data_IF_753786837204
#
_entry.id   IF_753786837204
#
_cell.length_a   1.000
_cell.length_b   1.000
_cell.length_c   1.000
_cell.angle_alpha   90.00
_cell.angle_beta   90.00
_cell.angle_gamma   90.00
#
_symmetry.space_group_name_H-M   'P 1'
#
loop_
_entity.id
_entity.type
_entity.pdbx_description
1 polymer ?
#
# COMPACT_ATOMS: atom_id res chain seq x y z
N UNK A 1 -17.86 -10.22 -19.37
CA UNK A 1 -17.35 -11.11 -18.56
C UNK A 1 -16.45 -10.09 -17.70
N UNK A 2 -16.05 -8.81 -18.07
CA UNK A 2 -15.23 -8.08 -17.34
C UNK A 2 -15.26 -7.83 -16.14
N UNK A 3 -16.41 -7.24 -15.24
CA UNK A 3 -16.91 -7.79 -14.10
C UNK A 3 -16.17 -9.19 -13.55
N UNK A 4 -16.02 -10.42 -13.83
CA UNK A 4 -15.84 -11.70 -13.40
C UNK A 4 -14.01 -11.60 -13.18
N UNK A 5 -13.62 -11.07 -14.22
CA UNK A 5 -12.24 -10.73 -14.35
C UNK A 5 -11.38 -9.97 -12.88
N UNK A 6 -12.25 -8.84 -13.03
CA UNK A 6 -11.89 -7.72 -12.03
C UNK A 6 -12.56 -8.57 -10.25
N UNK A 7 -13.25 -9.28 -10.53
CA UNK A 7 -13.11 -9.78 -9.09
C UNK A 7 -12.56 -11.45 -8.77
N UNK A 8 -12.09 -11.69 -9.85
CA UNK A 8 -11.39 -12.74 -9.63
C UNK A 8 -9.43 -12.72 -9.48
N UNK A 9 -9.44 -11.22 -9.92
CA UNK A 9 -7.76 -10.39 -9.41
C UNK A 9 -7.60 -10.05 -8.24
N UNK A 10 -9.34 -9.31 -7.64
CA UNK A 10 -9.29 -9.17 -6.21
C UNK A 10 -8.93 -9.81 -5.05
N UNK A 11 -8.58 -12.01 -5.22
CA UNK A 11 -8.67 -12.79 -5.12
C UNK A 11 -6.87 -13.24 -4.78
N UNK A 12 -6.64 -13.35 -3.58
CA UNK A 12 -5.00 -13.06 -2.84
C UNK A 12 -4.41 -14.96 -3.37
N UNK A 13 -4.85 -15.80 -4.23
CA UNK A 13 -4.78 -16.78 -4.55
C UNK A 13 -3.95 -17.19 -5.69
N UNK A 14 -2.56 -17.95 -5.91
CA UNK A 14 -2.23 -18.66 -7.24
C UNK A 14 -2.55 -19.58 -7.32
N UNK A 15 -2.61 -19.96 -8.82
CA UNK A 15 -3.18 -21.22 -9.20
C UNK A 15 -3.37 -22.16 -8.82
N UNK A 16 -1.68 -22.64 -7.69
CA UNK A 16 -1.22 -23.15 -7.01
C UNK A 16 -1.44 -23.34 -5.40
N UNK A 17 -2.47 -22.66 -5.44
CA UNK A 17 -3.34 -22.55 -3.86
C UNK A 17 -2.37 -21.17 -2.52
N UNK A 18 -0.86 -21.31 -3.46
CA UNK A 18 -0.18 -20.19 -2.17
C UNK A 18 -0.97 -18.78 -2.12
N UNK A 19 -1.47 -18.26 -0.90
CA UNK A 19 -1.89 -17.43 -0.62
C UNK A 19 -0.64 -15.83 -0.54
N UNK A 20 -0.83 -15.35 -2.17
CA UNK A 20 0.00 -13.91 -2.09
C UNK A 20 0.25 -12.45 -0.81
N UNK A 21 1.28 -11.98 -0.83
CA UNK A 21 0.65 -11.04 0.02
C UNK A 21 0.20 -9.80 -0.26
N UNK A 22 0.34 -8.65 0.21
CA UNK A 22 -0.33 -7.78 -0.32
C UNK A 22 -0.31 -6.88 -1.32
N UNK A 23 1.48 -6.75 -0.72
CA UNK A 23 2.35 -6.24 -1.63
C UNK A 23 2.82 -7.09 -3.07
N UNK A 24 2.67 -8.23 -3.27
CA UNK A 24 3.11 -9.02 -4.43
C UNK A 24 2.33 -8.57 -5.18
N UNK A 25 0.85 -8.96 -4.82
CA UNK A 25 -0.51 -8.48 -5.49
C UNK A 25 -0.95 -7.51 -6.11
N UNK A 26 -0.27 -6.31 -5.76
CA UNK A 26 -0.37 -4.96 -5.95
C UNK A 26 0.85 -4.94 -7.01
N UNK A 27 1.95 -5.23 -6.87
CA UNK A 27 3.00 -5.66 -7.82
C UNK A 27 2.53 -6.35 -8.92
N UNK A 28 1.66 -7.20 -9.28
CA UNK A 28 0.80 -8.15 -10.17
C UNK A 28 0.31 -7.32 -10.70
N UNK A 29 -0.35 -6.52 -10.18
CA UNK A 29 -1.73 -5.60 -10.57
C UNK A 29 -1.13 -4.56 -11.46
N UNK A 30 -0.02 -4.09 -10.92
CA UNK A 30 0.47 -2.61 -11.38
C UNK A 30 1.59 -3.44 -13.03
N UNK A 31 2.23 -4.41 -12.62
CA UNK A 31 2.31 -5.12 -14.21
C UNK A 31 1.43 -5.34 -15.36
N UNK A 32 0.38 -5.87 -14.74
CA UNK A 32 -1.06 -5.93 -15.74
C UNK A 32 -1.52 -4.36 -16.12
N UNK A 33 -1.22 -3.60 -15.50
CA UNK A 33 -1.77 -1.85 -15.98
C UNK A 33 -3.56 -2.42 -15.60
N UNK A 34 -3.55 -2.98 -14.34
CA UNK A 34 -4.95 -2.87 -14.00
C UNK A 34 -5.46 -1.93 -13.14
N UNK A 35 -5.20 -0.70 -13.29
CA UNK A 35 -5.37 0.19 -13.05
C UNK A 35 -6.71 0.61 -11.96
N UNK A 36 -7.95 0.01 -12.47
CA UNK A 36 -9.28 -0.08 -11.62
C UNK A 36 -8.94 -0.51 -10.59
N UNK A 37 -8.62 -1.42 -10.87
CA UNK A 37 -8.46 -3.15 -9.61
C UNK A 37 -7.04 -2.20 -8.63
N UNK A 38 -6.55 -1.51 -8.68
CA UNK A 38 -5.01 -0.68 -7.96
C UNK A 38 -5.68 0.17 -7.08
N UNK A 39 -6.97 0.91 -7.74
CA UNK A 39 -7.94 2.08 -7.08
C UNK A 39 -8.31 1.23 -6.25
N UNK A 40 -9.39 0.54 -6.30
CA UNK A 40 -10.51 -0.48 -5.63
C UNK A 40 -9.57 -0.95 -4.44
N UNK A 41 -8.29 -1.72 -4.58
CA UNK A 41 -7.48 -1.58 -3.09
C UNK A 41 -6.86 -0.96 -2.71
N UNK A 42 -6.46 0.08 -3.27
CA UNK A 42 -5.82 1.57 -2.53
C UNK A 42 -7.23 1.72 -1.45
N UNK A 43 -8.23 2.48 -2.01
CA UNK A 43 -9.45 2.22 -1.02
C UNK A 43 -9.99 1.65 0.18
N UNK A 44 -9.35 0.20 -0.56
CA UNK A 44 -9.76 -0.69 0.68
C UNK A 44 -8.75 -0.56 1.61
N UNK A 45 -7.17 -0.25 1.11
CA UNK A 45 -5.94 0.17 2.37
C UNK A 45 -6.50 1.13 3.44
N UNK A 46 -7.01 2.23 2.43
CA UNK A 46 -7.52 3.64 2.82
C UNK A 46 -8.48 3.28 4.25
N UNK A 47 -9.63 2.05 4.30
CA UNK A 47 -10.26 2.32 5.41
C UNK A 47 -9.71 1.51 6.27
N UNK A 48 -8.63 0.44 5.61
CA UNK A 48 -8.11 -0.44 6.68
C UNK A 48 -6.94 0.08 7.69
N UNK A 49 -6.36 1.07 7.38
CA UNK A 49 -5.70 2.15 8.11
C UNK A 49 -6.69 3.19 8.88
N UNK A 50 -7.52 3.69 8.86
CA UNK A 50 -8.94 4.45 9.09
C UNK A 50 -9.56 3.10 10.26
N UNK A 51 -9.70 2.08 10.22
CA UNK A 51 -10.22 0.98 11.07
C UNK A 51 -8.87 0.07 11.64
N UNK A 52 -7.96 0.54 11.95
CA UNK A 52 -6.60 0.09 12.35
C UNK A 52 -6.83 -0.53 13.69
N UNK A 53 -7.29 0.01 14.63
CA UNK A 53 -7.11 0.05 16.05
C UNK A 53 -8.26 -1.13 16.91
N UNK A 54 -8.68 -1.47 15.63
CA UNK A 54 -9.65 -2.82 16.03
C UNK A 54 -8.63 -3.95 14.95
N UNK A 55 -7.52 -3.97 15.17
CA UNK A 55 -6.56 -5.03 14.72
C UNK A 55 -5.36 -5.51 15.71
N UNK A 56 -4.63 -6.43 15.98
CA UNK A 56 -3.77 -6.21 16.68
C UNK A 56 -2.80 -5.70 16.20
N UNK A 57 -1.80 -5.95 17.27
CA UNK A 57 -0.53 -4.48 17.13
C UNK A 57 0.33 -5.36 16.51
N UNK A 58 0.78 -6.64 16.31
CA UNK A 58 1.84 -7.31 14.70
C UNK A 58 0.67 -6.87 14.12
N UNK A 59 -0.13 -7.03 12.87
CA UNK A 59 -1.09 -6.96 12.59
C UNK A 59 -1.30 -5.63 11.71
N UNK A 60 -1.45 -4.74 12.71
CA UNK A 60 -1.53 -3.18 12.79
C UNK A 60 -0.44 -2.95 12.16
N UNK A 61 1.20 -3.31 12.44
CA UNK A 61 2.58 -2.81 12.49
C UNK A 61 2.52 -3.60 10.39
N UNK A 62 2.00 -4.61 10.08
CA UNK A 62 2.48 -4.84 8.99
C UNK A 62 1.16 -4.30 8.11
N UNK A 63 0.15 -4.21 8.02
CA UNK A 63 -0.72 -3.10 7.42
C UNK A 63 0.38 -1.94 6.80
N UNK A 64 0.59 -0.83 8.14
CA UNK A 64 0.98 0.22 8.27
C UNK A 64 2.47 0.24 7.07
N UNK A 65 3.21 -0.74 7.59
CA UNK A 65 4.25 -1.15 6.93
C UNK A 65 4.34 -1.09 5.07
N UNK A 66 3.20 -1.78 4.97
CA UNK A 66 2.90 -2.78 3.69
C UNK A 66 2.20 -1.43 2.69
N UNK A 67 1.59 -0.40 3.60
CA UNK A 67 0.76 0.77 2.91
C UNK A 67 2.08 1.76 2.64
N UNK A 68 2.99 1.77 3.17
CA UNK A 68 4.04 3.41 3.20
C UNK A 68 4.99 2.60 2.28
N UNK A 69 5.23 1.36 2.09
CA UNK A 69 6.19 0.72 0.80
C UNK A 69 5.74 1.12 -0.27
N UNK A 70 4.27 0.46 -0.25
CA UNK A 70 3.88 -0.31 -1.38
C UNK A 70 2.72 0.44 -2.26
N UNK A 71 1.73 1.12 -1.02
CA UNK A 71 0.57 1.52 -1.66
C UNK A 71 0.74 3.19 -2.14
N UNK A 72 1.43 3.80 -1.18
CA UNK A 72 1.82 5.33 -1.49
C UNK A 72 2.59 5.23 -2.78
N UNK A 73 3.73 4.28 -3.08
CA UNK A 73 4.32 4.49 -4.40
C UNK A 73 3.44 4.25 -5.16
N UNK A 74 2.26 3.74 -5.64
CA UNK A 74 1.18 3.88 -6.54
C UNK A 74 0.38 5.13 -7.24
N UNK A 75 0.52 6.16 -5.79
CA UNK A 75 -0.79 7.16 -5.82
C UNK A 75 0.03 7.95 -7.19
N UNK A 76 1.50 8.48 -6.76
CA UNK A 76 1.18 8.80 -8.70
C UNK A 76 0.76 8.29 -10.02
N UNK A 77 1.57 6.82 -10.06
CA UNK A 77 1.19 6.13 -10.99
C UNK A 77 -0.33 6.02 -11.44
N UNK A 78 -1.55 6.03 -10.36
CA UNK A 78 -2.82 6.44 -10.34
C UNK A 78 -2.85 7.83 -10.45
N UNK A 79 -2.26 8.67 -10.83
CA UNK A 79 -2.63 9.99 -10.92
C UNK A 79 -2.92 11.25 -9.80
N UNK A 80 -3.18 10.39 -8.59
CA UNK A 80 -3.23 11.14 -7.23
C UNK A 80 -2.25 11.18 -6.21
N UNK A 81 -1.41 11.91 -6.39
CA UNK A 81 -0.35 12.29 -5.76
C UNK A 81 -0.61 12.91 -5.10
N UNK A 82 -1.00 13.85 -4.96
CA UNK A 82 -1.98 14.89 -3.98
C UNK A 82 -2.05 13.96 -2.87
N UNK A 83 -2.68 12.80 -2.39
CA UNK A 83 -3.35 12.46 -1.52
C UNK A 83 -2.32 11.40 -0.77
N UNK A 84 -0.69 11.42 -1.19
CA UNK A 84 0.32 10.40 -0.34
C UNK A 84 0.48 11.25 0.81
N UNK A 85 0.87 12.88 1.03
CA UNK A 85 0.73 12.94 2.24
C UNK A 85 0.03 12.75 3.01
N UNK A 86 -1.20 12.86 2.70
CA UNK A 86 -2.33 12.50 3.49
C UNK A 86 -2.57 11.01 4.36
N UNK A 87 -2.62 9.68 2.80
CA UNK A 87 -1.94 8.65 3.76
C UNK A 87 -0.55 8.34 4.29
N UNK A 88 0.64 8.97 3.86
CA UNK A 88 1.57 9.13 5.38
C UNK A 88 1.17 9.62 6.92
N UNK A 89 0.88 11.16 6.55
CA UNK A 89 -0.15 11.11 7.99
C UNK A 89 -1.08 10.33 8.45
N UNK A 90 -1.77 10.03 8.03
CA UNK A 90 -2.38 8.49 8.89
C UNK A 90 -1.89 7.25 9.10
N UNK A 91 -0.81 6.96 8.39
CA UNK A 91 -0.21 5.76 8.47
C UNK A 91 0.78 6.40 10.04
N UNK A 92 1.11 7.87 10.10
CA UNK A 92 2.02 7.94 11.24
C UNK A 92 0.80 7.70 12.59
N UNK A 93 -0.59 8.65 12.61
CA UNK A 93 -1.33 8.58 13.40
C UNK A 93 -1.42 6.93 13.87
N UNK A 94 -1.85 6.32 12.61
CA UNK A 94 -2.10 4.96 13.28
C UNK A 94 -1.20 3.77 14.34
N UNK A 95 0.46 4.82 14.01
CA UNK A 95 1.76 4.24 14.35
C UNK A 95 1.23 4.62 15.94
N UNK A 96 1.24 5.97 15.93
CA UNK A 96 0.96 6.21 17.45
C UNK A 96 -0.16 5.56 18.28
N UNK A 97 -1.77 5.83 17.56
CA UNK A 97 -2.68 5.31 18.34
C UNK A 97 -2.46 3.56 19.01
N UNK A 98 -1.74 3.15 18.14
CA UNK A 98 -1.41 1.54 18.60
C UNK A 98 0.40 1.75 19.51
N UNK A 99 0.29 2.91 19.74
CA UNK A 99 1.76 1.97 20.98
C UNK A 99 3.01 1.70 19.83
N UNK A 100 2.83 1.57 18.38
CA UNK A 100 3.64 0.50 18.27
C UNK A 100 5.23 1.43 18.22
N UNK A 101 6.15 0.88 18.02
CA UNK A 101 7.49 1.22 17.98
C UNK A 101 7.55 2.00 16.34
N UNK A 102 7.78 2.98 16.48
CA UNK A 102 7.78 3.39 14.93
C UNK A 102 8.87 3.07 13.66
N UNK A 103 8.19 3.27 12.50
CA UNK A 103 9.28 2.24 11.96
C UNK A 103 10.54 3.78 11.65
N UNK A 104 11.40 4.38 12.46
CA UNK A 104 12.54 4.64 12.49
C UNK A 104 12.65 5.30 11.03
N UNK A 105 12.86 3.71 9.83
CA UNK A 105 13.40 4.63 8.59
C UNK A 105 12.32 5.52 7.73
N UNK A 106 11.27 5.93 8.24
CA UNK A 106 10.17 6.05 7.61
C UNK A 106 9.68 8.13 8.76
N UNK A 107 9.25 7.56 9.99
CA UNK A 107 8.55 8.89 10.84
C UNK A 107 10.07 9.76 11.83
N UNK A 108 11.33 9.60 11.59
CA UNK A 108 12.83 10.50 11.90
C UNK A 108 13.06 11.40 10.67
N UNK A 109 12.25 10.97 9.28
CA UNK A 109 13.17 12.00 8.31
C UNK A 109 12.23 11.78 7.07
N UNK A 110 11.47 13.15 6.60
CA UNK A 110 10.35 13.10 6.00
C UNK A 110 11.36 13.24 4.59
N UNK A 111 12.21 13.97 4.42
CA UNK A 111 12.85 14.07 3.05
C UNK A 111 13.58 12.84 2.91
N UNK A 112 14.04 11.50 4.00
CA UNK A 112 14.74 10.23 3.49
C UNK A 112 13.23 9.21 3.13
N UNK A 113 12.60 9.33 3.56
CA UNK A 113 10.97 8.96 3.41
C UNK A 113 10.77 9.18 1.78
N UNK A 114 10.76 10.52 1.35
CA UNK A 114 10.41 10.61 0.32
C UNK A 114 11.87 10.51 -0.77
N UNK A 115 12.61 10.58 -0.33
CA UNK A 115 14.58 10.17 -1.46
C UNK A 115 13.87 8.48 -1.57
N UNK A 116 14.02 7.81 -0.28
CA UNK A 116 14.06 6.94 -0.70
C UNK A 116 12.60 6.30 -1.69
N UNK A 117 11.52 6.92 -1.55
CA UNK A 117 10.21 7.19 -2.58
C UNK A 117 10.43 7.18 -3.34
N UNK A 118 11.34 8.38 -4.01
CA UNK A 118 11.92 8.83 -5.38
C UNK A 118 12.25 7.81 -6.03
N UNK A 119 13.49 7.14 -5.54
CA UNK A 119 14.08 6.00 -5.89
C UNK A 119 13.46 4.73 -6.30
N UNK A 120 12.40 4.84 -5.77
CA UNK A 120 11.45 3.40 -6.28
C UNK A 120 10.43 3.45 -7.27
N UNK A 121 9.85 4.85 -7.46
CA UNK A 121 9.13 5.30 -8.13
C UNK A 121 9.85 5.62 -9.35
N UNK A 122 11.07 6.00 -9.65
CA UNK A 122 11.99 6.22 -10.56
C UNK A 122 11.91 4.44 -11.02
N UNK A 123 12.30 3.70 -10.07
CA UNK A 123 12.53 2.06 -10.56
C UNK A 123 11.82 1.91 -11.07
N UNK A 124 9.82 2.06 -10.79
CA UNK A 124 8.70 1.78 -11.40
C UNK A 124 8.61 2.30 -12.97
N UNK A 125 9.03 3.39 -13.19
CA UNK A 125 8.53 4.12 -14.08
C UNK A 125 10.33 3.59 -15.28
N UNK A 126 11.59 3.14 -15.02
CA UNK A 126 12.45 2.83 -16.06
C UNK A 126 12.29 0.74 -16.57
N UNK A 127 11.09 0.50 -15.96
CA UNK A 127 10.57 -1.04 -17.18
C UNK A 127 9.52 -0.92 -17.15
#
# INVERSE_FOLDING_TARGET
MQVANQVMDLTRIKENGIKISSAEMVEILYKEKKHDVLLIKLFDRLHNIQTIGAKSPEKAKKIINETLISFIVLMPYLGISSLEKHFYRLCLNATHQNRLKENTLFTNNPRKFWSYFKHNTEAINVI
#
